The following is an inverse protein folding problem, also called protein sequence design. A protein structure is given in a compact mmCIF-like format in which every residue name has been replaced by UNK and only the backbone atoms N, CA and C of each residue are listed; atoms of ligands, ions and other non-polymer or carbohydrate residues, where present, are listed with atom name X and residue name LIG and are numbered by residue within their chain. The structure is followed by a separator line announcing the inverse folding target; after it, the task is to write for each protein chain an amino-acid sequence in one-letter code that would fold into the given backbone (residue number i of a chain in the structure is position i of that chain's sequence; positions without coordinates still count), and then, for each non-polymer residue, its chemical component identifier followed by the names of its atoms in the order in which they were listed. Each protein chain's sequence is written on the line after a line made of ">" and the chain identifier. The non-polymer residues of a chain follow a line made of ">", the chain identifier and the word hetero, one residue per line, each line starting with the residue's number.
data_IF_324472112741
#
_entry.id   IF_324472112741
#
_cell.length_a   1.000
_cell.length_b   1.000
_cell.length_c   1.000
_cell.angle_alpha   90.00
_cell.angle_beta   90.00
_cell.angle_gamma   90.00
#
_symmetry.space_group_name_H-M   'P 1'
#
loop_
_entity.id
_entity.type
_entity.pdbx_description
1 polymer ?
#
# COMPACT_ATOMS: atom_id res chain seq x y z
N UNK A 1 28.20 5.78 -5.92
CA UNK A 1 27.16 6.62 -5.55
C UNK A 1 25.56 5.63 -5.56
N UNK A 2 25.43 5.74 -7.47
CA UNK A 2 24.04 5.02 -7.47
C UNK A 2 23.42 3.58 -6.64
N UNK A 3 24.58 2.72 -6.79
CA UNK A 3 24.28 1.77 -5.92
C UNK A 3 24.16 1.54 -4.38
N UNK A 4 24.73 2.79 -3.90
CA UNK A 4 24.95 3.01 -2.22
C UNK A 4 23.20 3.65 -2.12
N UNK A 5 22.50 4.53 -2.95
CA UNK A 5 21.50 5.35 -2.50
C UNK A 5 20.79 4.05 -2.89
N UNK A 6 21.21 3.50 -3.97
CA UNK A 6 19.58 2.24 -4.09
C UNK A 6 19.50 1.36 -2.85
N UNK A 7 20.09 0.78 -2.01
CA UNK A 7 20.64 -0.03 -0.83
C UNK A 7 20.06 0.89 0.12
N UNK A 8 20.64 2.03 0.78
CA UNK A 8 20.16 3.06 1.63
C UNK A 8 18.52 3.10 1.41
N UNK A 9 18.37 3.70 0.50
CA UNK A 9 16.72 3.84 -0.18
C UNK A 9 15.81 3.03 -0.27
N UNK A 10 16.32 2.17 -0.43
CA UNK A 10 15.55 0.59 -1.01
C UNK A 10 14.09 0.34 0.06
N UNK A 11 14.28 0.25 1.48
CA UNK A 11 13.04 0.05 2.28
C UNK A 11 12.39 1.09 2.01
N UNK A 12 12.13 2.57 2.10
CA UNK A 12 11.33 3.75 2.16
C UNK A 12 10.66 3.72 0.84
N UNK A 13 11.69 3.36 -0.53
CA UNK A 13 11.03 3.60 -1.46
C UNK A 13 9.84 2.35 -2.27
N UNK A 14 10.29 1.32 -2.13
CA UNK A 14 9.79 0.16 -1.53
C UNK A 14 8.37 0.41 -0.99
N UNK A 15 8.13 0.65 0.44
CA UNK A 15 7.12 0.86 1.55
C UNK A 15 6.34 1.77 1.00
N UNK A 16 6.80 2.86 0.37
CA UNK A 16 6.25 3.98 -0.20
C UNK A 16 5.25 3.34 -1.24
N UNK A 17 6.06 2.76 -2.68
CA UNK A 17 5.44 1.63 -3.73
C UNK A 17 4.63 1.31 -3.75
N UNK A 18 4.91 -0.04 -2.59
CA UNK A 18 3.64 -1.11 -2.36
C UNK A 18 2.17 -0.18 -1.31
N UNK A 19 2.88 0.69 -0.25
CA UNK A 19 1.65 1.93 0.44
C UNK A 19 0.92 2.58 -0.80
N UNK A 20 1.21 3.15 -1.69
CA UNK A 20 0.43 4.02 -2.75
C UNK A 20 -0.64 2.79 -3.55
N UNK A 21 0.19 1.49 -3.68
CA UNK A 21 -0.53 0.36 -4.04
C UNK A 21 -1.77 0.25 -3.20
N UNK A 22 -1.98 -0.18 -2.23
CA UNK A 22 -3.04 -0.82 -1.07
C UNK A 22 -3.68 0.75 -1.00
N UNK A 23 -3.27 2.15 -0.87
CA UNK A 23 -4.44 3.07 -1.41
C UNK A 23 -5.58 3.17 -2.51
N UNK A 24 -4.64 2.93 -3.48
CA UNK A 24 -5.55 2.80 -4.88
C UNK A 24 -6.35 1.30 -4.56
N UNK A 25 -5.85 0.07 -4.13
CA UNK A 25 -6.73 -0.99 -4.43
C UNK A 25 -8.05 -0.59 -3.12
N UNK A 26 -7.61 0.36 -2.19
CA UNK A 26 -8.83 0.81 -1.34
C UNK A 26 -10.32 1.26 -1.73
N UNK A 27 -9.44 2.34 -3.11
CA UNK A 27 -10.40 3.12 -3.86
C UNK A 27 -11.22 2.04 -4.24
N UNK A 28 -11.26 1.45 -5.01
CA UNK A 28 -11.57 0.29 -5.86
C UNK A 28 -12.35 -0.99 -5.05
N UNK A 29 -12.35 -0.92 -3.80
CA UNK A 29 -13.21 -1.88 -2.85
C UNK A 29 -14.36 -2.51 -3.12
N UNK A 30 -14.98 -1.43 -3.69
CA UNK A 30 -16.31 -2.01 -4.03
C UNK A 30 -16.41 -2.89 -4.94
N UNK A 31 -16.04 -2.31 -6.10
CA UNK A 31 -15.40 -3.40 -7.35
C UNK A 31 -14.73 -4.90 -7.47
N UNK A 32 -13.74 -4.48 -6.55
CA UNK A 32 -13.43 -5.68 -5.99
C UNK A 32 -13.88 -6.58 -5.62
N UNK A 33 -14.94 -6.26 -4.05
CA UNK A 33 -15.95 -6.87 -4.01
C UNK A 33 -16.53 -7.22 -4.45
N UNK A 34 -17.27 -6.56 -5.77
CA UNK A 34 -18.43 -7.33 -6.43
C UNK A 34 -17.79 -8.28 -7.57
N UNK A 35 -16.20 -8.15 -8.00
CA UNK A 35 -15.78 -9.13 -8.88
C UNK A 35 -15.68 -10.29 -8.20
N UNK A 36 -15.65 -10.44 -6.45
CA UNK A 36 -14.93 -11.52 -5.79
C UNK A 36 -16.45 -12.56 -5.43
N UNK A 37 -17.35 -11.71 -5.26
CA UNK A 37 -18.39 -12.45 -4.56
C UNK A 37 -19.86 -13.19 -5.65
N UNK A 38 -19.13 -12.82 -6.86
CA UNK A 38 -20.04 -13.08 -8.33
C UNK A 38 -19.90 -14.78 -8.23
N UNK A 39 -21.04 -15.47 -7.63
CA UNK A 39 -21.15 -16.74 -8.24
C UNK A 39 -21.33 -16.98 -9.88
N UNK A 40 -20.52 -17.41 -9.75
CA UNK A 40 -20.70 -18.41 -11.08
C UNK A 40 -21.48 -17.84 -12.96
N UNK A 41 -22.87 -18.30 -12.16
CA UNK A 41 -23.78 -17.81 -13.72
C UNK A 41 -25.07 -17.33 -12.95
N UNK A 42 -24.77 -16.12 -12.39
CA UNK A 42 -25.37 -15.28 -12.10
C UNK A 42 -25.72 -13.78 -12.49
N UNK A 43 -26.60 -13.66 -13.60
CA UNK A 43 -26.60 -11.89 -14.20
C UNK A 43 -27.04 -10.58 -12.54
N UNK A 44 -26.91 -10.99 -11.71
CA UNK A 44 -27.37 -9.87 -10.75
C UNK A 44 -27.27 -10.87 -9.45
N UNK A 45 -26.33 -10.61 -8.60
CA UNK A 45 -25.94 -10.87 -7.02
C UNK A 45 -25.84 -9.66 -6.24
N UNK A 46 -25.70 -9.95 -5.01
CA UNK A 46 -26.11 -9.19 -3.42
C UNK A 46 -24.50 -9.34 -3.47
N UNK A 47 -23.84 -7.73 -3.45
CA UNK A 47 -22.68 -7.74 -3.10
C UNK A 47 -22.65 -7.66 -0.90
N UNK A 48 -22.14 -8.17 -0.26
CA UNK A 48 -23.05 -7.88 1.18
C UNK A 48 -21.86 -6.02 1.32
N UNK A 49 -22.46 -5.67 1.95
CA UNK A 49 -21.95 -4.13 2.70
C UNK A 49 -20.24 -4.47 3.44
N UNK A 50 -20.15 -5.57 4.30
CA UNK A 50 -19.60 -5.85 4.95
C UNK A 50 -17.95 -6.08 3.98
N UNK A 51 -18.25 -7.08 2.54
CA UNK A 51 -17.30 -7.30 1.85
C UNK A 51 -16.84 -6.17 1.41
N UNK A 52 -17.52 -5.11 0.86
CA UNK A 52 -17.71 -3.93 0.05
C UNK A 52 -16.72 -3.09 1.42
N UNK A 53 -17.17 -3.12 2.71
CA UNK A 53 -16.10 -2.67 3.34
C UNK A 53 -14.65 -3.18 3.80
N UNK A 54 -14.87 -4.14 3.86
CA UNK A 54 -13.43 -4.90 4.31
C UNK A 54 -12.23 -4.84 3.16
N UNK A 55 -12.93 -4.82 1.99
CA UNK A 55 -11.69 -4.49 0.79
C UNK A 55 -11.85 -2.88 0.22
N UNK A 56 -12.62 -1.48 1.32
CA UNK A 56 -12.14 -0.16 1.44
C UNK A 56 -11.32 -0.19 2.48
N UNK A 57 -11.47 -0.61 3.52
CA UNK A 57 -10.34 -0.52 4.70
C UNK A 57 -9.27 -1.11 5.34
N UNK A 58 -9.90 -2.27 4.99
CA UNK A 58 -8.10 -3.37 5.12
C UNK A 58 -7.25 -2.41 3.90
N UNK A 59 -7.13 -2.70 2.78
CA UNK A 59 -5.99 -2.18 2.02
C UNK A 59 -5.78 -0.57 2.32
N UNK A 60 -6.63 0.18 2.70
CA UNK A 60 -6.77 1.19 3.58
C UNK A 60 -5.55 1.45 4.42
N UNK A 61 -5.83 1.32 5.80
CA UNK A 61 -5.31 0.72 6.73
C UNK A 61 -3.46 -0.08 6.39
N UNK A 62 -3.72 -1.02 5.70
CA UNK A 62 -2.43 -0.93 5.37
C UNK A 62 -1.41 -0.26 4.11
N UNK A 63 -2.19 0.20 3.39
CA UNK A 63 -1.51 1.68 2.83
C UNK A 63 -0.67 2.68 3.74
N UNK A 64 -1.86 3.00 4.85
CA UNK A 64 -1.72 4.37 5.57
C UNK A 64 0.03 3.82 6.24
N UNK A 65 -0.33 2.75 7.05
CA UNK A 65 0.74 2.44 7.94
C UNK A 65 2.17 1.82 7.05
N UNK A 66 2.02 1.21 5.60
CA UNK A 66 3.21 1.54 5.11
C UNK A 66 3.81 2.87 4.45
N UNK A 67 3.17 3.59 4.33
CA UNK A 67 2.96 5.44 3.77
C UNK A 67 3.95 5.65 5.63
N UNK A 68 3.29 5.33 6.35
CA UNK A 68 3.95 5.47 7.91
C UNK A 68 5.54 5.21 7.79
N UNK A 69 5.53 3.92 7.63
CA UNK A 69 6.92 3.38 7.38
C UNK A 69 8.00 3.82 6.37
N UNK A 70 7.54 4.62 5.24
CA UNK A 70 8.09 4.83 4.22
C UNK A 70 8.91 6.33 4.74
N UNK A 71 8.04 7.20 5.31
CA UNK A 71 8.43 8.69 6.02
C UNK A 71 9.30 8.10 7.44
N UNK A 72 9.23 7.24 7.83
CA UNK A 72 10.01 6.97 9.22
C UNK A 72 11.74 6.44 8.63
N UNK A 73 11.44 5.48 8.02
CA UNK A 73 12.94 4.46 7.57
C UNK A 73 13.27 5.31 6.37
N UNK A 74 12.83 6.56 5.32
CA UNK A 74 13.59 7.85 4.74
C UNK A 74 13.94 8.27 5.47
N UNK A 75 13.81 9.13 6.95
CA UNK A 75 14.60 9.80 7.66
C UNK A 75 15.60 9.43 8.33
N UNK A 76 15.21 7.90 8.58
CA UNK A 76 16.70 7.62 9.19
C UNK A 76 17.24 6.90 8.55
N UNK A 77 17.00 6.71 7.15
CA UNK A 77 18.38 6.37 6.28
C UNK A 77 18.97 7.91 5.65
N UNK A 78 18.30 8.63 5.76
CA UNK A 78 18.55 10.28 5.04
C UNK A 78 19.73 10.73 6.18
N UNK A 79 19.32 10.85 7.55
CA UNK A 79 20.39 10.98 8.56
C UNK A 79 21.62 10.16 8.56
N UNK A 80 21.44 8.96 8.38
CA UNK A 80 22.82 8.25 8.43
C UNK A 80 23.06 8.25 6.98
N UNK A 81 22.73 8.66 6.06
CA UNK A 81 23.64 8.99 4.65
C UNK A 81 23.73 10.22 4.93
N UNK A 82 23.62 11.28 5.22
CA UNK A 82 24.40 12.23 5.73
C UNK A 82 25.62 12.64 6.29
N UNK A 83 25.55 11.60 7.38
CA UNK A 83 26.43 11.90 8.60
C UNK A 83 27.56 10.99 7.91
N UNK A 84 27.27 10.17 6.87
CA UNK A 84 28.57 9.33 6.47
C UNK A 84 29.07 9.98 5.00
N UNK A 85 28.51 11.22 4.68
CA UNK A 85 29.09 11.97 3.75
C UNK A 85 29.76 13.09 4.47
N UNK A 86 29.59 13.47 5.43
CA UNK A 86 29.92 14.73 6.43
C UNK A 86 31.58 13.89 7.06
#
# INVERSE_FOLDING_TARGET
>A
MKKLALTTFGVPFWSFAVGCLFIILSGFGGRIASSLSRQGNEDVWMVSDELTRAWTYIPLIVGIALLCLAVSTFSISYFFWQKRMS
#
